data_IF_302960575152
#
_entry.id   IF_302960575152
#
_cell.length_a   1.000
_cell.length_b   1.000
_cell.length_c   1.000
_cell.angle_alpha   90.00
_cell.angle_beta   90.00
_cell.angle_gamma   90.00
#
_symmetry.space_group_name_H-M   'P 1'
#
loop_
_entity.id
_entity.type
_entity.pdbx_description
1 polymer ?
#
# COMPACT_ATOMS: atom_id res chain seq x y z
N UNK A 1 17.33 -7.30 31.55
CA UNK A 1 17.24 -5.61 31.35
C UNK A 1 15.91 -5.38 30.05
N UNK A 2 14.71 -5.07 29.64
CA UNK A 2 14.24 -5.20 28.33
C UNK A 2 14.56 -4.00 27.85
N UNK A 3 14.85 -4.06 26.77
CA UNK A 3 15.46 -3.63 25.20
C UNK A 3 13.73 -2.81 25.03
N UNK A 4 13.31 -1.86 25.41
CA UNK A 4 11.75 -1.51 24.79
C UNK A 4 12.06 -0.78 23.58
N UNK A 5 12.24 -1.44 22.74
CA UNK A 5 12.76 -1.08 20.97
C UNK A 5 11.81 0.02 21.31
N UNK A 6 12.04 1.39 21.23
CA UNK A 6 10.81 2.50 20.25
C UNK A 6 11.04 1.98 19.16
N UNK A 7 9.88 1.91 18.47
CA UNK A 7 9.12 1.53 17.05
C UNK A 7 10.43 3.10 16.51
N UNK A 8 10.41 2.81 15.12
CA UNK A 8 10.90 3.90 14.59
C UNK A 8 9.26 4.86 14.26
N UNK A 9 9.78 5.86 13.98
CA UNK A 9 8.91 7.17 13.36
C UNK A 9 7.96 7.07 12.78
N UNK A 10 7.92 5.71 12.00
CA UNK A 10 7.55 5.30 10.31
C UNK A 10 6.89 4.38 11.49
N UNK A 11 7.38 3.51 12.28
CA UNK A 11 6.68 2.47 13.15
C UNK A 11 5.42 3.31 13.61
N UNK A 12 5.86 4.23 14.67
CA UNK A 12 4.65 5.12 15.10
C UNK A 12 3.02 5.51 13.77
N UNK A 13 3.77 6.01 13.17
CA UNK A 13 3.06 6.24 11.85
C UNK A 13 1.84 5.21 11.48
N UNK A 14 2.36 4.19 11.20
CA UNK A 14 1.69 3.13 10.67
C UNK A 14 0.78 2.36 11.83
N UNK A 15 1.31 2.34 13.32
CA UNK A 15 0.72 1.95 13.99
C UNK A 15 -0.51 3.00 14.08
N UNK A 16 -0.41 4.30 13.85
CA UNK A 16 -1.93 5.37 13.96
C UNK A 16 -2.73 5.46 12.73
N UNK A 17 -2.40 4.27 11.21
CA UNK A 17 -2.99 4.15 10.62
C UNK A 17 -3.63 2.91 10.94
N UNK A 18 -3.16 1.96 11.78
CA UNK A 18 -4.05 0.68 12.34
C UNK A 18 -4.88 0.79 13.71
N UNK A 19 -4.75 2.30 13.72
CA UNK A 19 -5.73 2.40 15.03
C UNK A 19 -6.68 3.48 14.59
N UNK A 20 -6.74 3.65 13.21
CA UNK A 20 -7.81 4.71 12.62
C UNK A 20 -8.54 3.69 12.19
N UNK A 21 -10.34 4.27 11.88
CA UNK A 21 -11.61 3.84 11.84
C UNK A 21 -11.13 3.27 9.84
N UNK A 22 -10.60 3.67 9.38
CA UNK A 22 -10.79 3.59 7.94
C UNK A 22 -9.73 2.02 7.61
N UNK A 23 -10.34 1.80 6.67
CA UNK A 23 -9.97 0.05 6.01
C UNK A 23 -9.26 0.01 4.33
N UNK A 24 -8.53 -0.14 3.59
CA UNK A 24 -7.97 0.18 2.51
C UNK A 24 -7.99 -1.31 1.92
N UNK A 25 -8.14 -1.09 0.63
CA UNK A 25 -7.49 -2.09 -0.92
C UNK A 25 -6.23 -1.08 -1.10
N UNK A 26 -5.26 -1.93 -1.25
CA UNK A 26 -3.72 -0.78 -1.81
C UNK A 26 -3.79 -2.08 -3.24
N UNK A 27 -3.93 -1.13 -4.17
CA UNK A 27 -3.25 -1.35 -5.33
C UNK A 27 -2.09 -0.47 -5.80
N UNK A 28 -0.75 -1.24 -5.85
CA UNK A 28 0.09 -0.39 -6.28
C UNK A 28 1.05 -1.16 -7.65
N UNK A 29 1.90 -0.87 -7.93
CA UNK A 29 3.05 -1.14 -8.78
C UNK A 29 5.06 -1.19 -7.89
N UNK A 30 5.42 -1.84 -7.92
CA UNK A 30 6.56 -1.62 -7.55
C UNK A 30 7.07 -1.16 -6.44
N UNK A 31 7.75 -0.18 -6.24
CA UNK A 31 8.08 0.44 -5.18
C UNK A 31 7.05 0.54 -4.06
N UNK A 32 5.71 0.55 -4.55
CA UNK A 32 4.31 0.19 -3.64
C UNK A 32 4.82 -0.77 -2.74
N UNK A 33 5.74 -1.84 -3.16
CA UNK A 33 5.80 -3.48 -2.11
C UNK A 33 6.43 -3.23 -0.31
N UNK A 34 7.14 -2.23 -0.63
CA UNK A 34 7.28 -1.81 0.26
C UNK A 34 6.55 -0.75 1.47
N UNK A 35 5.86 -0.27 1.06
CA UNK A 35 4.78 0.17 1.68
C UNK A 35 3.90 -1.00 2.74
N UNK A 36 3.76 -1.45 1.94
CA UNK A 36 2.87 -2.77 1.60
C UNK A 36 3.97 -3.82 3.05
N UNK A 37 5.13 -4.11 2.90
CA UNK A 37 5.90 -4.42 3.56
C UNK A 37 5.64 -3.98 4.72
N UNK A 38 5.83 -2.30 5.39
CA UNK A 38 5.81 -1.55 6.32
C UNK A 38 4.47 -2.12 7.12
N UNK A 39 3.49 -1.88 6.18
CA UNK A 39 2.07 -2.02 6.77
C UNK A 39 1.94 -3.60 7.38
N UNK A 40 2.90 -4.38 7.20
CA UNK A 40 2.38 -5.78 7.07
C UNK A 40 3.28 -6.10 8.37
N UNK A 41 4.59 -5.33 8.49
CA UNK A 41 6.02 -6.09 9.61
C UNK A 41 4.84 -4.89 11.24
N UNK A 42 4.06 -3.71 11.08
CA UNK A 42 3.65 -3.28 12.43
C UNK A 42 1.94 -4.26 12.82
N UNK A 43 1.96 -4.75 14.01
CA UNK A 43 0.81 -5.48 14.76
C UNK A 43 -0.80 -4.39 14.19
N UNK A 44 -1.61 -5.23 13.68
CA UNK A 44 -2.80 -4.47 13.54
C UNK A 44 -3.13 -4.36 12.06
N UNK A 45 -1.73 -4.74 10.84
CA UNK A 45 -1.95 -4.95 9.75
C UNK A 45 -3.79 -4.96 9.13
N UNK A 46 -3.94 -6.45 9.46
CA UNK A 46 -5.38 -7.05 9.18
C UNK A 46 -6.67 -6.35 9.55
N UNK A 47 -6.39 -5.50 10.48
CA UNK A 47 -7.81 -4.52 10.37
C UNK A 47 -7.79 -3.10 9.71
N UNK A 48 -6.60 -2.90 8.98
CA UNK A 48 -6.35 -2.04 7.82
C UNK A 48 -6.77 -2.71 6.58
N UNK A 49 -5.64 -3.83 6.08
CA UNK A 49 -5.38 -3.97 4.94
C UNK A 49 -6.60 -5.10 4.41
N UNK A 50 -7.67 -4.68 4.02
CA UNK A 50 -8.56 -5.92 2.85
C UNK A 50 -8.05 -6.76 2.60
N UNK A 51 -7.14 -6.30 1.13
CA UNK A 51 -6.25 -6.72 0.20
C UNK A 51 -5.79 -6.14 -0.47
N UNK A 52 -4.01 -6.39 -0.78
CA UNK A 52 -3.40 -5.97 -1.77
C UNK A 52 -3.04 -6.79 -3.10
N UNK A 53 -2.89 -5.59 -3.99
CA UNK A 53 -2.97 -6.16 -5.62
C UNK A 53 -1.77 -5.32 -6.39
N UNK A 54 -0.56 -6.29 -6.44
CA UNK A 54 0.83 -5.68 -6.81
C UNK A 54 0.36 -5.96 -8.54
N UNK A 55 0.24 -5.04 -9.10
CA UNK A 55 0.01 -4.59 -10.69
C UNK A 55 1.53 -4.45 -11.39
N UNK A 56 2.59 -5.49 -10.73
CA UNK A 56 3.95 -4.91 -11.32
C UNK A 56 4.09 -4.93 -12.87
N UNK A 57 3.41 -6.21 -13.64
CA UNK A 57 4.28 -6.21 -14.88
C UNK A 57 2.98 -5.00 -15.55
N UNK A 58 3.70 -4.61 -17.09
CA UNK A 58 2.68 -3.29 -17.72
C UNK A 58 1.55 -3.83 -18.02
N UNK A 59 1.66 -5.27 -18.43
CA UNK A 59 -0.05 -6.16 -18.71
C UNK A 59 -0.86 -6.15 -17.57
N UNK A 60 -0.64 -6.23 -16.38
CA UNK A 60 -1.20 -6.11 -15.32
C UNK A 60 -1.68 -4.68 -14.55
N UNK A 61 -0.92 -4.15 -14.52
CA UNK A 61 -1.15 -2.35 -14.52
C UNK A 61 -2.22 -2.25 -15.41
N UNK A 62 -2.19 -2.67 -17.18
CA UNK A 62 -2.97 -1.97 -17.95
C UNK A 62 -4.62 -2.85 -18.00
N UNK A 63 -4.42 -4.29 -17.29
CA UNK A 63 -5.64 -4.81 -17.33
C UNK A 63 -6.77 -4.12 -15.95
N UNK A 64 -5.75 -3.86 -14.77
CA UNK A 64 -6.49 -3.11 -13.73
C UNK A 64 -7.17 -1.86 -14.23
N UNK A 65 -6.20 -1.00 -15.03
CA UNK A 65 -6.61 0.63 -15.24
C UNK A 65 -7.27 0.70 -16.27
N UNK A 66 -7.86 -0.60 -17.34
CA UNK A 66 -8.51 0.01 -17.92
C UNK A 66 -7.88 -0.09 -19.84
N UNK A 67 -6.14 0.02 -19.46
CA UNK A 67 -5.56 -0.02 -21.06
C UNK A 67 -4.62 0.59 -20.26
N UNK A 68 -2.80 0.15 -21.78
CA UNK A 68 -1.78 0.80 -21.04
C UNK A 68 -1.90 2.13 -20.90
N UNK A 69 -1.61 2.55 -19.47
CA UNK A 69 -1.23 4.15 -19.41
C UNK A 69 -0.38 4.78 -19.98
N UNK A 70 -0.25 6.12 -20.11
CA UNK A 70 0.63 6.78 -21.27
C UNK A 70 1.99 6.51 -20.52
N UNK A 71 2.04 6.83 -18.95
CA UNK A 71 3.14 6.60 -18.27
C UNK A 71 3.18 6.19 -16.72
N UNK A 72 3.54 5.27 -16.62
CA UNK A 72 3.31 4.25 -15.19
C UNK A 72 3.79 4.92 -13.96
N UNK A 73 4.42 5.95 -13.98
CA UNK A 73 4.76 6.52 -12.74
C UNK A 73 3.97 7.95 -13.17
N UNK A 74 2.85 8.45 -12.64
CA UNK A 74 2.36 9.29 -12.60
C UNK A 74 1.08 9.82 -11.39
N UNK A 75 1.03 11.28 -11.32
CA UNK A 75 -0.07 11.14 -10.38
C UNK A 75 -1.92 10.06 -11.46
N UNK A 76 -1.87 10.49 -12.79
CA UNK A 76 -2.74 10.31 -13.41
C UNK A 76 -2.97 8.50 -13.01
N UNK A 77 -1.90 7.95 -13.02
CA UNK A 77 -2.22 6.07 -12.97
C UNK A 77 -2.08 5.66 -11.65
N UNK A 78 -1.87 6.58 -11.09
CA UNK A 78 -1.92 6.19 -9.29
C UNK A 78 -3.18 6.90 -8.80
N UNK A 79 -3.70 7.68 -9.48
CA UNK A 79 -5.66 7.98 -9.39
C UNK A 79 -6.23 6.82 -10.14
N UNK A 80 -6.21 6.14 -10.95
CA UNK A 80 -6.56 5.12 -11.29
C UNK A 80 -6.67 3.96 -10.68
N UNK A 81 -5.27 3.52 -10.47
CA UNK A 81 -4.85 2.54 -9.00
C UNK A 81 -6.27 2.51 -8.25
N UNK A 82 -5.98 4.01 -7.58
CA UNK A 82 -6.95 4.38 -6.03
C UNK A 82 -8.45 4.29 -6.61
N UNK A 83 -8.96 4.63 -7.81
CA UNK A 83 -10.28 4.35 -8.05
C UNK A 83 -10.90 3.13 -8.52
N UNK A 84 -9.83 1.70 -8.64
CA UNK A 84 -10.05 1.06 -8.77
C UNK A 84 -10.56 -0.14 -7.39
N UNK A 85 -9.61 0.61 -6.28
CA UNK A 85 -9.18 -0.05 -4.84
C UNK A 85 -10.66 0.17 -4.07
#
# INVERSE_FOLDING_TARGET
>A
MMNVGHGSNLDALIQAIHDAPPRLVYTFTGAGSLALHQLHAVAGSSRTVLEAVDCYAPRSLAALVGGPPAQAVSAATAEALAAWA
#
